data_IF_685455702243
#
_entry.id   IF_685455702243
#
_cell.length_a   1.000
_cell.length_b   1.000
_cell.length_c   1.000
_cell.angle_alpha   90.00
_cell.angle_beta   90.00
_cell.angle_gamma   90.00
#
_symmetry.space_group_name_H-M   'P 1'
#
loop_
_entity.id
_entity.type
_entity.pdbx_description
1 polymer ?
#
# COMPACT_ATOMS: atom_id res chain seq x y z
N UNK A 1 17.15 -9.11 -21.11
CA UNK A 1 16.16 -8.06 -21.86
C UNK A 1 16.33 -7.02 -21.43
N UNK A 2 16.51 -6.63 -19.99
CA UNK A 2 17.02 -5.15 -19.29
C UNK A 2 17.81 -4.29 -20.28
N UNK A 3 19.36 -4.93 -20.79
CA UNK A 3 19.56 -3.96 -21.82
C UNK A 3 19.02 -3.87 -23.01
N UNK A 4 18.10 -4.66 -23.88
CA UNK A 4 17.84 -4.44 -24.39
C UNK A 4 16.52 -3.73 -24.08
N UNK A 5 16.20 -3.35 -22.88
CA UNK A 5 15.14 -2.19 -22.97
C UNK A 5 16.01 -0.46 -22.54
N UNK A 6 17.27 -0.50 -21.78
CA UNK A 6 18.01 0.40 -21.61
C UNK A 6 18.54 1.44 -23.36
N UNK A 7 18.99 0.01 -23.96
CA UNK A 7 19.31 0.55 -25.31
C UNK A 7 17.69 1.04 -25.62
N UNK A 8 17.24 0.36 -26.03
CA UNK A 8 15.71 1.24 -26.79
C UNK A 8 15.04 2.47 -25.52
N UNK A 9 15.27 2.72 -24.67
CA UNK A 9 15.34 3.71 -23.68
C UNK A 9 16.10 5.19 -24.32
N UNK A 10 17.74 4.89 -24.34
CA UNK A 10 18.57 6.02 -24.63
C UNK A 10 18.43 6.15 -26.21
N UNK A 11 18.07 5.26 -27.04
CA UNK A 11 17.56 5.52 -28.60
C UNK A 11 16.27 6.44 -28.44
N UNK A 12 15.64 6.64 -27.83
CA UNK A 12 14.18 6.92 -28.35
C UNK A 12 14.95 8.83 -27.28
N UNK A 13 15.30 8.51 -26.22
CA UNK A 13 15.53 9.66 -25.54
C UNK A 13 16.58 10.87 -26.43
N UNK A 14 17.44 10.08 -26.96
CA UNK A 14 18.13 10.77 -28.41
C UNK A 14 17.48 11.28 -29.44
N UNK A 15 16.30 10.97 -30.05
CA UNK A 15 15.16 10.92 -30.97
C UNK A 15 14.70 12.06 -30.40
N UNK A 16 14.10 12.37 -28.89
CA UNK A 16 13.21 13.52 -28.91
C UNK A 16 14.02 14.35 -27.69
N UNK A 17 15.57 14.38 -28.04
CA UNK A 17 15.89 15.66 -27.29
C UNK A 17 16.37 15.72 -26.46
N UNK A 18 16.34 14.70 -25.58
CA UNK A 18 16.77 14.66 -23.78
C UNK A 18 17.37 13.76 -23.51
N UNK A 19 17.76 13.80 -22.39
CA UNK A 19 19.09 13.03 -21.56
C UNK A 19 18.08 11.79 -20.92
N UNK A 20 18.87 10.14 -21.12
CA UNK A 20 17.95 8.72 -20.12
C UNK A 20 19.41 8.41 -19.02
N UNK A 21 18.85 8.83 -17.66
CA UNK A 21 19.99 8.17 -16.87
C UNK A 21 19.26 6.79 -16.20
N UNK A 22 19.79 5.57 -16.09
CA UNK A 22 19.56 4.72 -15.58
C UNK A 22 19.67 4.06 -14.25
N UNK A 23 19.04 3.21 -13.48
CA UNK A 23 19.42 2.70 -12.51
C UNK A 23 18.65 3.19 -10.82
N UNK A 24 18.49 2.40 -9.67
CA UNK A 24 18.15 3.34 -8.55
C UNK A 24 18.69 4.95 -8.33
N UNK A 25 19.82 5.34 -8.50
CA UNK A 25 20.74 6.64 -8.42
C UNK A 25 19.74 7.24 -9.08
N UNK A 26 19.50 7.10 -10.24
CA UNK A 26 19.04 7.97 -11.41
C UNK A 26 17.80 8.16 -10.93
N UNK A 27 16.62 7.95 -10.44
CA UNK A 27 15.32 7.76 -9.92
C UNK A 27 15.41 8.72 -8.45
N UNK A 28 16.55 8.43 -7.49
CA UNK A 28 16.85 9.14 -6.55
C UNK A 28 17.42 10.87 -7.10
N UNK A 29 17.75 10.83 -8.19
CA UNK A 29 18.47 11.82 -8.55
C UNK A 29 17.19 12.75 -9.16
N UNK A 30 16.28 12.22 -9.60
CA UNK A 30 15.22 13.31 -10.71
C UNK A 30 14.32 13.86 -8.93
N UNK A 31 14.20 13.13 -8.07
CA UNK A 31 13.56 13.43 -6.60
C UNK A 31 14.48 14.61 -6.02
N UNK A 32 15.30 15.16 -6.59
CA UNK A 32 16.37 15.92 -5.83
C UNK A 32 16.08 17.34 -7.08
N UNK A 33 16.34 17.45 -8.40
CA UNK A 33 16.01 17.96 -9.14
C UNK A 33 15.43 19.39 -8.67
N UNK A 34 16.26 20.51 -9.00
CA UNK A 34 15.47 21.88 -8.27
C UNK A 34 14.09 22.33 -9.40
N UNK A 35 13.62 22.19 -10.30
CA UNK A 35 12.95 22.28 -11.53
C UNK A 35 11.50 21.67 -11.20
N UNK A 36 10.91 20.43 -10.21
CA UNK A 36 10.42 19.61 -9.58
C UNK A 36 9.74 20.43 -8.34
N UNK A 37 8.81 21.05 -8.03
CA UNK A 37 7.55 20.81 -6.86
C UNK A 37 6.98 19.82 -6.00
N UNK A 38 6.79 18.41 -6.91
CA UNK A 38 6.00 17.74 -6.30
C UNK A 38 6.39 16.18 -7.31
N UNK A 39 6.58 15.47 -6.50
CA UNK A 39 7.24 13.91 -6.35
C UNK A 39 5.68 12.87 -6.67
N UNK A 40 5.59 12.02 -7.95
CA UNK A 40 4.23 11.26 -7.52
C UNK A 40 5.24 9.66 -7.94
N UNK A 41 5.14 9.41 -6.31
CA UNK A 41 5.81 8.32 -6.27
C UNK A 41 4.56 6.49 -6.09
N UNK A 42 4.77 6.14 -7.36
CA UNK A 42 4.27 4.79 -7.82
C UNK A 42 5.09 3.78 -7.87
N UNK A 43 5.94 3.54 -7.66
CA UNK A 43 6.74 2.38 -7.83
C UNK A 43 6.41 1.15 -6.57
N UNK A 44 6.53 0.00 -7.16
CA UNK A 44 6.17 -1.36 -6.80
C UNK A 44 7.24 -1.41 -5.19
N UNK A 45 6.73 -2.05 -4.17
CA UNK A 45 7.27 -2.82 -3.02
C UNK A 45 8.37 -1.56 -2.37
N UNK A 46 9.26 -1.93 -1.65
CA UNK A 46 10.03 -1.23 -0.97
C UNK A 46 11.10 -0.42 -1.96
N UNK A 47 11.17 -0.64 -3.13
CA UNK A 47 11.87 -0.29 -3.45
C UNK A 47 11.83 1.38 -3.89
N UNK A 48 10.32 2.19 -3.77
CA UNK A 48 10.18 3.32 -3.72
C UNK A 48 10.05 3.98 -2.31
N UNK A 49 10.64 3.52 -1.48
CA UNK A 49 11.50 3.97 0.02
C UNK A 49 12.13 4.92 -0.34
N UNK A 50 13.78 4.57 -1.00
CA UNK A 50 14.32 6.03 -1.45
C UNK A 50 13.87 7.49 -2.39
N UNK A 51 13.06 6.85 -2.99
CA UNK A 51 12.71 8.13 -3.81
C UNK A 51 11.63 8.70 -3.05
N UNK A 52 10.75 8.41 -1.96
CA UNK A 52 9.88 8.68 -1.07
C UNK A 52 10.82 9.65 0.13
N UNK A 53 11.72 9.47 0.64
CA UNK A 53 12.85 10.21 1.22
C UNK A 53 13.16 11.09 0.94
N UNK A 54 13.76 10.72 -0.47
CA UNK A 54 14.75 11.95 -0.94
C UNK A 54 13.78 12.76 -1.25
N UNK A 55 12.81 12.63 -1.61
CA UNK A 55 11.88 13.89 -2.01
C UNK A 55 11.30 14.64 -0.74
N UNK A 56 10.73 14.05 0.18
CA UNK A 56 10.56 15.04 1.47
C UNK A 56 11.66 15.47 2.06
N UNK A 57 12.90 14.58 2.40
CA UNK A 57 14.40 15.56 2.26
C UNK A 57 14.80 16.66 1.70
N UNK A 58 14.54 16.43 0.54
CA UNK A 58 14.68 17.55 -0.60
C UNK A 58 13.27 18.99 -0.37
N UNK A 59 12.74 18.74 0.73
CA UNK A 59 11.81 19.74 0.89
C UNK A 59 10.57 20.02 -0.06
N UNK A 60 10.51 18.82 -0.77
CA UNK A 60 9.24 18.79 -1.89
C UNK A 60 7.76 17.91 -1.33
N UNK A 61 6.68 18.36 -2.04
CA UNK A 61 5.68 17.32 -2.29
C UNK A 61 5.75 16.01 -2.34
N UNK A 62 5.74 15.24 -1.66
CA UNK A 62 4.88 13.71 -2.41
C UNK A 62 3.77 12.86 -2.52
N UNK A 63 3.51 13.18 -3.66
CA UNK A 63 1.99 12.38 -3.82
C UNK A 63 2.22 11.12 -4.24
N UNK A 64 2.17 10.66 -3.17
CA UNK A 64 2.34 8.75 -2.41
C UNK A 64 1.14 8.12 -2.76
N UNK A 65 1.24 7.01 -3.91
CA UNK A 65 0.92 5.99 -4.61
C UNK A 65 1.58 4.81 -3.65
N UNK A 66 2.71 4.56 -3.54
CA UNK A 66 3.40 3.72 -3.04
C UNK A 66 3.73 3.18 -1.31
N UNK A 67 2.41 2.57 -1.05
CA UNK A 67 2.10 2.79 0.29
C UNK A 67 3.39 1.50 1.31
N UNK A 68 3.93 0.57 0.66
CA UNK A 68 5.26 0.22 0.74
C UNK A 68 6.61 1.02 1.73
N UNK A 69 6.64 2.68 1.02
CA UNK A 69 7.44 3.25 1.49
C UNK A 69 7.37 3.89 2.83
N UNK A 70 5.84 3.67 3.18
CA UNK A 70 5.85 4.12 5.07
C UNK A 70 5.40 2.90 5.19
N UNK A 71 5.28 1.44 5.05
CA UNK A 71 5.05 0.26 5.63
C UNK A 71 6.61 -0.21 6.43
N UNK A 72 7.35 0.51 5.59
CA UNK A 72 9.11 0.23 5.98
C UNK A 72 9.80 1.28 6.80
N UNK A 73 9.62 2.70 5.85
CA UNK A 73 10.42 3.57 6.84
C UNK A 73 9.46 4.34 7.50
N UNK A 74 7.75 4.95 7.61
CA UNK A 74 7.08 5.20 8.35
C UNK A 74 8.03 6.17 9.33
N UNK A 75 8.65 5.57 10.34
CA UNK A 75 8.96 6.34 11.38
C UNK A 75 10.10 7.02 10.57
N UNK A 76 10.79 6.93 9.97
CA UNK A 76 11.83 8.14 9.09
C UNK A 76 11.31 8.88 8.08
N UNK A 77 10.48 8.86 7.99
CA UNK A 77 9.43 9.54 6.33
C UNK A 77 8.83 10.37 7.26
N UNK A 78 7.77 10.20 8.22
CA UNK A 78 6.82 10.83 8.35
C UNK A 78 7.16 12.22 9.11
N UNK A 79 8.35 12.35 10.20
CA UNK A 79 8.72 13.37 10.49
C UNK A 79 9.78 14.30 10.35
N UNK A 80 9.70 13.94 8.69
CA UNK A 80 9.51 15.29 7.77
C UNK A 80 8.89 15.44 6.99
N UNK A 81 7.62 15.08 7.24
CA UNK A 81 6.74 15.95 6.01
C UNK A 81 5.43 16.01 7.31
N UNK A 82 4.90 16.64 6.56
CA UNK A 82 3.45 17.31 6.84
C UNK A 82 2.25 16.96 6.12
N UNK A 83 1.02 17.38 7.07
CA UNK A 83 -0.42 17.27 5.43
C UNK A 83 -0.72 17.67 4.52
N UNK A 84 0.38 18.63 3.78
CA UNK A 84 0.83 19.47 3.24
C UNK A 84 1.63 19.47 1.96
N UNK A 85 2.44 18.50 2.65
CA UNK A 85 3.66 18.06 1.93
C UNK A 85 3.31 16.24 1.52
N UNK A 86 3.35 15.76 2.50
CA UNK A 86 2.15 14.05 1.66
C UNK A 86 1.18 14.03 1.52
N UNK A 87 1.16 13.84 0.78
CA UNK A 87 -0.71 14.09 0.01
C UNK A 87 -0.26 12.01 -0.66
N UNK A 88 -1.63 10.83 0.16
CA UNK A 88 -1.74 10.34 -0.17
C UNK A 88 -2.51 9.87 -1.58
N UNK A 89 -2.18 9.37 -2.69
CA UNK A 89 -3.15 8.54 -3.68
C UNK A 89 -3.48 7.69 -3.34
N UNK A 90 -3.37 6.47 -2.59
CA UNK A 90 -4.32 5.39 -1.95
C UNK A 90 -5.68 5.66 -1.79
N UNK A 91 -6.60 5.31 -2.58
CA UNK A 91 -8.24 5.79 -2.29
C UNK A 91 -8.42 5.69 -1.23
N UNK A 92 -8.32 4.63 -0.17
CA UNK A 92 -8.49 4.83 1.27
C UNK A 92 -8.06 5.38 1.80
N UNK A 93 -7.07 6.30 2.03
CA UNK A 93 -6.11 7.04 2.56
C UNK A 93 -6.41 8.43 2.17
N UNK A 94 -6.23 8.62 1.15
CA UNK A 94 -7.17 9.90 -0.04
C UNK A 94 -8.31 10.24 1.09
N UNK A 95 -9.69 9.01 0.89
CA UNK A 95 -10.74 9.25 1.59
C UNK A 95 -10.56 9.98 2.97
N UNK A 96 -9.69 9.09 4.05
CA UNK A 96 -9.52 9.25 5.23
C UNK A 96 -8.79 10.81 5.54
N UNK A 97 -8.05 11.44 4.76
CA UNK A 97 -7.19 12.76 4.40
C UNK A 97 -8.59 13.26 3.92
N UNK A 98 -9.47 13.34 3.14
CA UNK A 98 -10.56 14.14 2.79
C UNK A 98 -11.45 13.95 3.92
N UNK A 99 -11.74 13.25 4.56
CA UNK A 99 -12.97 13.64 5.77
C UNK A 99 -12.49 14.36 7.10
N UNK A 100 -10.82 13.91 7.00
CA UNK A 100 -10.36 14.69 8.47
C UNK A 100 -10.19 16.00 8.21
N UNK A 101 -10.23 16.88 6.66
CA UNK A 101 -9.94 18.27 6.77
C UNK A 101 -10.93 18.86 7.30
N UNK A 102 -10.52 20.00 8.64
CA UNK A 102 -11.00 20.75 9.10
C UNK A 102 -11.23 20.39 10.21
N UNK A 103 -10.98 19.16 10.57
CA UNK A 103 -11.21 18.57 11.88
C UNK A 103 -10.43 18.37 12.73
N UNK A 104 -10.31 18.10 13.99
CA UNK A 104 -9.83 18.09 15.12
C UNK A 104 -9.20 16.60 15.53
N UNK A 105 -7.79 16.24 14.79
CA UNK A 105 -7.62 14.97 15.09
C UNK A 105 -7.82 14.20 16.43
N UNK A 106 -7.77 14.95 17.55
CA UNK A 106 -7.56 14.94 19.29
C UNK A 106 -9.44 14.34 19.52
N UNK A 107 -10.09 14.51 18.35
CA UNK A 107 -11.40 14.05 18.44
C UNK A 107 -11.52 13.16 17.39
N UNK A 108 -10.91 12.68 16.59
CA UNK A 108 -11.14 11.21 16.31
C UNK A 108 -11.18 9.92 16.94
N UNK A 109 -11.78 9.24 17.10
CA UNK A 109 -11.89 7.78 17.83
C UNK A 109 -11.61 6.14 17.04
N UNK A 110 -11.86 6.62 16.19
CA UNK A 110 -11.23 4.83 15.13
C UNK A 110 -11.40 5.55 13.37
N UNK A 111 -10.52 5.04 12.70
CA UNK A 111 -10.61 4.96 11.02
C UNK A 111 -10.95 3.81 10.96
N UNK A 112 -11.84 3.64 9.80
CA UNK A 112 -12.44 2.64 9.38
C UNK A 112 -11.82 2.71 7.50
N UNK A 113 -10.91 1.39 7.37
CA UNK A 113 -10.62 1.21 6.43
C UNK A 113 -11.35 0.37 5.39
N UNK A 114 -11.97 0.39 4.49
CA UNK A 114 -12.56 -0.36 3.44
C UNK A 114 -11.98 -1.15 2.65
N UNK A 115 -12.34 -2.13 2.60
CA UNK A 115 -12.30 -3.78 1.53
C UNK A 115 -13.00 -3.66 0.43
N UNK A 116 -12.50 -4.18 -0.43
CA UNK A 116 -13.69 -5.59 -1.35
C UNK A 116 -14.03 -6.71 -1.26
N UNK A 117 -13.39 -6.89 -0.14
CA UNK A 117 -13.23 -8.48 0.07
C UNK A 117 -12.31 -9.58 -0.69
N UNK A 118 -11.76 -8.77 -1.82
CA UNK A 118 -11.02 -9.83 -2.76
C UNK A 118 -11.90 -10.62 -3.55
N UNK A 119 -11.26 -11.47 -4.35
CA UNK A 119 -11.70 -12.70 -4.76
C UNK A 119 -12.36 -13.71 -4.45
N UNK A 120 -11.81 -13.49 -3.31
CA UNK A 120 -12.28 -15.19 -2.22
C UNK A 120 -13.17 -15.03 -1.02
N UNK A 121 -13.96 -13.86 -1.23
CA UNK A 121 -14.44 -13.59 -0.22
C UNK A 121 -15.41 -14.55 0.51
N UNK A 122 -15.96 -15.06 1.36
CA UNK A 122 -16.82 -15.91 1.99
C UNK A 122 -16.49 -17.26 1.28
N UNK A 123 -15.30 -17.34 0.97
CA UNK A 123 -14.28 -18.78 1.10
C UNK A 123 -13.99 -19.11 2.60
N UNK A 124 -13.46 -20.68 2.22
CA UNK A 124 -13.00 -21.33 3.67
C UNK A 124 -11.34 -21.67 3.27
N UNK A 125 -10.87 -22.11 4.19
CA UNK A 125 -9.16 -22.75 3.99
C UNK A 125 -9.30 -23.51 3.10
N UNK A 126 -10.64 -24.64 3.14
CA UNK A 126 -10.38 -25.62 2.29
C UNK A 126 -10.31 -25.90 0.81
N UNK A 127 -11.90 -24.85 0.52
CA UNK A 127 -11.57 -23.84 -0.49
C UNK A 127 -10.33 -23.35 -1.26
N UNK A 128 -9.39 -22.63 -0.89
CA UNK A 128 -8.04 -22.65 -1.18
C UNK A 128 -6.74 -22.96 -0.88
N UNK A 129 -6.91 -24.42 -0.84
CA UNK A 129 -5.61 -25.30 -1.09
C UNK A 129 -5.13 -25.50 -2.69
N UNK A 130 -6.27 -25.30 -3.84
CA UNK A 130 -5.99 -25.26 -4.52
C UNK A 130 -5.86 -24.14 -5.81
N UNK A 131 -5.73 -22.91 -5.22
CA UNK A 131 -6.10 -21.51 -5.98
C UNK A 131 -4.69 -21.56 -6.39
N UNK A 132 -4.77 -21.31 -8.19
CA UNK A 132 -4.18 -20.76 -8.79
C UNK A 132 -3.80 -19.20 -8.85
N UNK A 133 -2.62 -18.81 -9.25
CA UNK A 133 -2.36 -17.15 -9.73
C UNK A 133 -3.68 -16.70 -10.49
N UNK A 134 -4.28 -17.20 -11.56
CA UNK A 134 -4.70 -16.84 -12.33
C UNK A 134 -6.45 -16.27 -11.61
N UNK A 135 -6.99 -17.54 -11.16
CA UNK A 135 -7.98 -17.35 -10.32
C UNK A 135 -7.86 -15.91 -8.85
N UNK A 136 -6.65 -15.60 -8.33
CA UNK A 136 -6.12 -14.71 -7.35
C UNK A 136 -5.97 -13.27 -8.22
N UNK A 137 -5.39 -13.44 -9.64
CA UNK A 137 -5.43 -12.19 -10.52
C UNK A 137 -6.97 -11.83 -10.82
N UNK A 138 -8.03 -12.78 -11.02
CA UNK A 138 -9.18 -11.70 -10.78
C UNK A 138 -9.82 -11.49 -10.17
N UNK A 139 -9.66 -9.69 -10.28
CA UNK A 139 -10.01 -9.03 -8.84
C UNK A 139 -11.14 -8.71 -9.31
N UNK A 140 -12.64 -8.89 -8.73
CA UNK A 140 -14.26 -8.71 -9.16
C UNK A 140 -14.24 -7.33 -9.49
N UNK A 141 -13.29 -6.26 -8.87
CA UNK A 141 -13.78 -5.06 -8.82
C UNK A 141 -12.55 -3.82 -9.45
N UNK A 142 -11.77 -3.85 -9.30
CA UNK A 142 -10.50 -3.31 -9.72
C UNK A 142 -9.74 -4.62 -10.65
N UNK A 143 -8.90 -3.39 -11.34
CA UNK A 143 -7.96 -3.79 -12.89
C UNK A 143 -6.70 -3.21 -11.72
N UNK A 144 -5.89 -4.22 -11.82
CA UNK A 144 -4.99 -3.80 -11.17
C UNK A 144 -3.23 -4.52 -11.31
N UNK A 145 -2.41 -4.00 -10.84
CA UNK A 145 -1.02 -4.57 -11.29
C UNK A 145 -0.99 -6.05 -10.55
N UNK A 146 -0.53 -7.04 -11.21
CA UNK A 146 0.02 -8.25 -10.08
C UNK A 146 0.12 -8.24 -8.82
N UNK A 147 1.19 -7.96 -8.52
CA UNK A 147 1.26 -7.60 -6.77
C UNK A 147 0.24 -7.18 -5.57
N UNK A 148 -0.23 -6.22 -6.28
CA UNK A 148 -1.37 -5.74 -5.32
C UNK A 148 -3.00 -6.91 -5.78
N UNK A 149 -2.83 -7.39 -6.53
CA UNK A 149 -3.97 -8.02 -6.85
C UNK A 149 -4.14 -9.72 -6.24
N UNK A 150 -3.23 -10.03 -5.83
CA UNK A 150 -2.47 -11.02 -5.02
C UNK A 150 -2.55 -10.20 -3.56
N UNK A 151 -2.13 -8.87 -3.41
CA UNK A 151 -2.40 -8.69 -1.82
C UNK A 151 -3.71 -8.48 -1.28
N UNK A 152 -4.45 -8.10 -2.49
CA UNK A 152 -6.09 -7.65 -2.15
C UNK A 152 -6.51 -9.48 -1.90
N UNK A 153 -6.58 -10.22 -2.66
CA UNK A 153 -6.75 -11.91 -2.61
C UNK A 153 -6.50 -12.18 -1.03
N UNK A 154 -5.56 -12.02 -0.92
CA UNK A 154 -4.95 -12.35 0.79
C UNK A 154 -4.85 -11.76 2.07
N UNK A 155 -5.52 -10.38 2.04
CA UNK A 155 -6.20 -8.91 2.75
C UNK A 155 -4.92 -8.46 3.11
N UNK A 156 -3.48 -8.89 2.94
CA UNK A 156 -2.54 -7.99 3.23
C UNK A 156 -2.49 -7.25 2.63
N UNK A 157 -3.14 -6.57 1.22
CA UNK A 157 -3.37 -5.18 0.68
C UNK A 157 -3.74 -4.08 2.23
N UNK A 158 -4.89 -4.91 2.72
CA UNK A 158 -5.75 -4.03 3.44
C UNK A 158 -4.73 -3.76 4.91
N UNK A 159 -3.93 -4.91 5.10
CA UNK A 159 -2.84 -5.02 6.30
C UNK A 159 -1.70 -4.06 6.02
N UNK A 160 -1.34 -3.87 4.72
CA UNK A 160 -0.13 -3.10 4.86
C UNK A 160 -1.06 -1.65 4.71
N UNK A 161 -2.14 -1.34 4.33
CA UNK A 161 -2.99 -0.34 4.35
C UNK A 161 -3.45 0.20 6.15
N UNK A 162 -3.68 -0.32 6.93
CA UNK A 162 -3.58 -0.23 8.56
C UNK A 162 -2.14 0.33 8.54
N UNK A 163 -1.29 -0.52 8.46
CA UNK A 163 0.23 0.48 8.56
C UNK A 163 0.29 1.72 8.01
N UNK A 164 0.03 1.68 6.79
CA UNK A 164 0.42 3.00 6.17
C UNK A 164 -0.73 4.45 7.02
N UNK A 165 -1.64 3.89 7.27
CA UNK A 165 -2.78 5.08 7.89
C UNK A 165 -2.44 5.49 9.46
N UNK A 166 -1.32 4.23 9.88
CA UNK A 166 -1.08 4.69 11.18
C UNK A 166 -0.04 5.73 11.00
N UNK A 167 0.99 5.60 10.13
CA UNK A 167 1.48 6.56 9.97
C UNK A 167 1.09 7.71 9.79
N UNK A 168 0.68 8.34 8.50
CA UNK A 168 0.11 9.07 8.00
C UNK A 168 -1.24 9.75 8.64
N UNK A 169 -1.51 8.97 9.61
CA UNK A 169 -2.61 9.59 10.79
C UNK A 169 -2.33 9.86 11.95
N UNK A 170 -0.89 9.22 12.47
CA UNK A 170 -0.77 9.07 14.26
C UNK A 170 -1.19 8.11 15.00
N UNK A 171 -2.38 7.55 14.42
CA UNK A 171 -2.67 6.48 14.68
C UNK A 171 -2.87 5.35 15.31
N UNK A 172 -3.24 4.66 16.74
CA UNK A 172 -2.58 3.55 16.94
C UNK A 172 -3.42 2.06 16.23
N UNK A 173 -2.13 1.17 15.73
CA UNK A 173 -2.93 0.38 14.66
C UNK A 173 -4.61 -0.68 15.62
N UNK A 174 -4.89 -0.86 16.81
CA UNK A 174 -5.78 -0.76 17.36
C UNK A 174 -7.24 -0.23 17.14
N UNK A 175 -7.00 0.97 17.06
CA UNK A 175 -7.99 2.34 16.53
C UNK A 175 -8.10 2.25 14.92
N UNK A 176 -7.60 1.04 14.10
CA UNK A 176 -7.71 1.36 12.37
C UNK A 176 -8.36 -0.13 12.37
N UNK A 177 -9.80 0.31 11.94
CA UNK A 177 -10.85 -1.02 11.84
C UNK A 177 -10.33 -1.37 10.37
N UNK A 178 -10.75 -2.41 9.88
CA UNK A 178 -10.87 -3.06 8.72
C UNK A 178 -12.11 -3.38 8.54
N UNK A 179 -13.17 -3.28 7.35
CA UNK A 179 -14.39 -3.47 7.18
C UNK A 179 -14.32 -3.77 5.72
N UNK A 180 -15.31 -5.01 5.50
CA UNK A 180 -15.30 -5.42 4.19
C UNK A 180 -16.61 -4.64 3.31
N UNK A 181 -16.49 -3.99 2.47
CA UNK A 181 -17.58 -3.28 1.51
C UNK A 181 -17.96 -3.66 0.26
N UNK A 182 -18.45 -4.39 -0.19
CA UNK A 182 -18.23 -5.27 -1.07
C UNK A 182 -18.61 -4.30 -2.68
N UNK A 183 -19.31 -3.58 -2.50
CA UNK A 183 -19.72 -2.47 -3.80
C UNK A 183 -18.28 -1.26 -3.84
N UNK A 184 -17.50 -1.21 -3.48
CA UNK A 184 -16.26 -0.29 -2.90
C UNK A 184 -17.24 1.46 -3.10
N UNK A 185 -17.95 1.41 -2.80
CA UNK A 185 -18.58 3.24 -3.34
C UNK A 185 -18.47 3.53 -1.87
N UNK A 186 -18.09 3.29 -0.87
CA UNK A 186 -17.45 3.83 0.28
C UNK A 186 -15.48 3.36 0.41
N UNK A 187 -15.11 4.36 0.34
CA UNK A 187 -13.39 3.93 0.06
C UNK A 187 -12.83 4.48 1.12
N UNK A 188 -13.51 4.67 2.97
CA UNK A 188 -13.30 5.01 3.98
C UNK A 188 -13.72 5.59 4.64
N UNK A 189 -13.81 5.76 6.18
CA UNK A 189 -14.92 6.52 6.67
C UNK A 189 -13.71 7.04 8.27
N UNK A 190 -14.42 8.07 8.81
CA UNK A 190 -13.42 8.44 9.92
C UNK A 190 -15.18 8.60 11.34
N UNK A 191 -14.59 7.90 12.61
CA UNK A 191 -15.32 7.78 13.38
C UNK A 191 -15.07 8.70 14.88
N UNK A 192 -15.65 9.73 15.10
CA UNK A 192 -15.79 10.77 16.04
C UNK A 192 -15.65 10.07 17.46
N UNK A 193 -15.41 11.15 18.57
CA UNK A 193 -15.33 10.50 20.05
C UNK A 193 -16.88 10.70 20.56
N UNK A 194 -17.77 11.53 19.26
CA UNK A 194 -19.25 11.70 19.71
C UNK A 194 -20.18 10.31 19.35
N UNK A 195 -19.41 9.97 18.62
CA UNK A 195 -19.94 8.52 17.85
C UNK A 195 -20.47 9.01 16.48
N UNK A 196 -20.91 10.40 15.97
CA UNK A 196 -20.66 10.30 14.38
C UNK A 196 -19.48 9.40 13.89
N UNK A 197 -20.08 9.46 12.20
CA UNK A 197 -19.05 9.32 11.07
C UNK A 197 -19.12 9.65 9.79
N UNK A 198 -17.95 10.24 9.65
CA UNK A 198 -17.70 11.02 7.90
C UNK A 198 -17.50 9.52 7.05
N UNK A 199 -17.98 9.58 6.10
CA UNK A 199 -17.11 8.88 4.84
C UNK A 199 -16.96 9.27 3.77
N UNK A 200 -16.14 9.38 2.79
CA UNK A 200 -15.89 9.39 1.73
C UNK A 200 -16.29 8.16 0.82
N UNK A 201 -17.24 8.88 -0.22
CA UNK A 201 -18.45 7.93 -0.96
C UNK A 201 -17.54 8.45 -2.81
N UNK A 202 -17.39 7.59 -3.40
CA UNK A 202 -17.09 8.14 -5.28
C UNK A 202 -17.11 6.48 -5.97
N UNK A 203 -17.16 6.99 -7.18
CA UNK A 203 -17.10 5.80 -8.27
C UNK A 203 -15.55 5.15 -7.95
N UNK A 204 -15.61 3.50 -8.46
CA UNK A 204 -14.51 3.01 -8.11
C UNK A 204 -13.32 3.03 -9.54
N UNK A 205 -12.80 4.54 -9.17
CA UNK A 205 -11.74 5.41 -10.27
C UNK A 205 -10.58 6.03 -9.34
N UNK A 206 -8.73 5.64 -9.85
CA UNK A 206 -8.19 5.81 -9.43
C UNK A 206 -7.74 7.62 -9.97
N UNK A 207 -8.36 7.87 -11.04
CA UNK A 207 -8.18 9.01 -11.52
C UNK A 207 -8.88 10.13 -10.46
N UNK A 208 -9.75 9.58 -9.32
CA UNK A 208 -10.33 10.62 -8.49
C UNK A 208 -9.58 10.90 -7.68
N UNK A 209 -8.71 10.00 -6.68
CA UNK A 209 -7.76 10.50 -5.39
C UNK A 209 -6.17 10.93 -6.19
N UNK A 210 -5.97 10.18 -7.51
CA UNK A 210 -4.82 10.92 -8.36
C UNK A 210 -4.63 12.43 -8.30
N UNK A 211 -6.24 12.80 -8.91
CA UNK A 211 -5.73 14.29 -9.09
C UNK A 211 -5.96 15.05 -8.19
N UNK A 212 -7.16 14.11 -6.90
CA UNK A 212 -7.27 15.15 -5.87
C UNK A 212 -5.59 15.64 -5.50
N UNK A 213 -4.88 14.60 -5.02
CA UNK A 213 -3.84 14.77 -4.47
C UNK A 213 -2.52 15.85 -5.16
N UNK A 214 -3.12 15.65 -6.57
CA UNK A 214 -2.21 16.42 -7.31
C UNK A 214 -2.73 17.61 -7.44
N UNK A 215 -3.78 18.08 -7.11
CA UNK A 215 -4.76 19.71 -7.47
C UNK A 215 -4.75 19.77 -5.68
N UNK A 216 -4.73 19.22 -4.74
CA UNK A 216 -4.77 19.93 -3.29
C UNK A 216 -3.88 21.13 -3.10
N UNK A 217 -4.38 22.22 -2.73
CA UNK A 217 -5.79 22.38 -1.90
C UNK A 217 -6.97 22.51 -2.45
N UNK A 218 -7.33 22.33 -3.81
CA UNK A 218 -8.32 22.83 -5.34
C UNK A 218 -8.65 21.13 -5.20
N UNK A 219 -10.58 21.46 -5.86
CA UNK A 219 -11.15 20.21 -6.05
C UNK A 219 -11.18 20.78 -7.64
N UNK A 220 -10.57 20.05 -8.61
CA UNK A 220 -10.36 20.46 -10.40
C UNK A 220 -11.43 18.90 -10.52
N UNK A 221 -12.10 19.47 -11.72
CA UNK A 221 -13.14 18.68 -12.61
C UNK A 221 -12.48 17.13 -12.91
N UNK A 222 -13.03 16.07 -12.23
CA UNK A 222 -12.65 14.55 -12.50
C UNK A 222 -12.79 14.06 -14.04
N UNK A 223 -11.99 13.63 -15.14
CA UNK A 223 -12.69 13.07 -16.06
C UNK A 223 -13.67 11.83 -15.79
N UNK A 224 -14.01 11.53 -14.88
CA UNK A 224 -14.68 10.38 -14.52
C UNK A 224 -16.48 10.29 -14.21
N UNK A 225 -17.17 9.79 -14.43
CA UNK A 225 -18.54 9.54 -14.02
C UNK A 225 -19.06 9.98 -12.81
N UNK A 226 -19.57 10.65 -12.30
CA UNK A 226 -20.11 10.52 -10.71
C UNK A 226 -20.75 9.95 -10.07
N UNK A 227 -20.69 9.43 -8.98
CA UNK A 227 -21.59 8.31 -8.27
C UNK A 227 -23.55 8.58 -8.21
N UNK A 228 -23.65 7.67 -8.78
CA UNK A 228 -25.18 8.07 -8.85
C UNK A 228 -26.12 7.22 -7.85
N UNK A 229 -26.54 8.38 -6.84
CA UNK A 229 -27.21 7.65 -5.83
C UNK A 229 -28.62 7.10 -5.53
N UNK A 230 -29.14 7.58 -7.40
CA UNK A 230 -30.39 7.08 -7.46
C UNK A 230 -30.60 5.51 -8.31
N UNK A 231 -28.91 4.82 -8.45
CA UNK A 231 -28.39 3.39 -8.88
C UNK A 231 -27.52 2.81 -8.68
N UNK A 232 -26.92 3.65 -7.09
CA UNK A 232 -26.13 3.13 -6.45
C UNK A 232 -26.63 1.24 -5.43
N UNK A 233 -28.34 1.44 -5.02
CA UNK A 233 -28.72 -0.02 -4.63
C UNK A 233 -28.18 0.17 -3.06
N UNK A 234 -28.30 -0.86 -2.25
CA UNK A 234 -27.59 -0.98 -0.65
C UNK A 234 -26.30 -0.95 -0.74
N UNK A 235 -25.88 -0.70 0.41
CA UNK A 235 -24.38 -0.63 0.66
C UNK A 235 -24.32 -1.86 2.03
N UNK A 236 -23.74 -2.83 1.78
CA UNK A 236 -23.41 -3.70 2.20
C UNK A 236 -22.00 -3.65 3.31
N UNK A 237 -21.65 -4.06 4.65
CA UNK A 237 -20.47 -4.08 5.43
C UNK A 237 -20.72 -5.58 6.42
N UNK A 238 -19.33 -5.99 6.13
CA UNK A 238 -18.74 -7.20 6.61
C UNK A 238 -17.46 -7.01 7.54
N UNK A 239 -17.49 -8.34 8.36
CA UNK A 239 -16.24 -8.44 9.34
C UNK A 239 -15.61 -9.19 8.21
N UNK A 240 -14.07 -8.61 8.06
CA UNK A 240 -13.27 -9.36 7.95
C UNK A 240 -13.09 -10.83 8.52
N UNK A 241 -12.51 -11.91 7.74
CA UNK A 241 -12.74 -12.93 7.74
C UNK A 241 -11.17 -13.38 8.27
N UNK A 242 -10.49 -13.20 8.97
CA UNK A 242 -8.64 -12.71 9.40
C UNK A 242 -8.43 -14.09 10.19
N UNK A 243 -9.26 -15.41 10.07
CA UNK A 243 -9.22 -16.61 10.35
C UNK A 243 -8.86 -17.78 9.29
N UNK A 244 -9.40 -17.31 7.95
CA UNK A 244 -9.08 -17.50 6.60
C UNK A 244 -7.75 -17.01 5.92
N UNK A 245 -7.79 -15.61 6.02
CA UNK A 245 -6.69 -14.48 5.44
C UNK A 245 -6.14 -14.07 6.24
N UNK A 246 -4.98 -14.68 7.14
CA UNK A 246 -4.08 -14.38 7.92
C UNK A 246 -3.57 -13.51 7.55
N UNK A 247 -2.70 -13.22 6.46
CA UNK A 247 -2.20 -11.60 6.30
C UNK A 247 -2.45 -10.44 7.01
N UNK A 248 -4.19 -10.08 7.11
CA UNK A 248 -3.94 -8.63 7.54
C UNK A 248 -4.01 -8.98 9.15
N UNK A 249 -4.50 -9.89 9.75
CA UNK A 249 -3.93 -10.08 11.35
C UNK A 249 -2.24 -10.01 11.53
N UNK A 250 -1.70 -10.29 10.51
CA UNK A 250 -0.02 -10.83 10.51
C UNK A 250 0.11 -9.37 10.25
N UNK A 251 -0.14 -8.11 9.43
CA UNK A 251 0.48 -7.22 9.18
C UNK A 251 -0.22 -5.98 10.35
N UNK A 252 -1.25 -6.13 11.02
CA UNK A 252 -1.65 -5.76 12.62
C UNK A 252 -0.73 -5.99 13.42
N UNK A 253 -0.47 -7.28 13.64
CA UNK A 253 0.53 -7.46 14.83
C UNK A 253 1.93 -6.93 14.06
N UNK A 254 2.75 -7.14 13.19
CA UNK A 254 3.38 -5.95 12.61
C UNK A 254 3.61 -4.61 12.95
N UNK A 255 2.67 -3.74 12.59
CA UNK A 255 2.04 -2.37 12.58
C UNK A 255 1.86 -2.26 14.63
N UNK A 256 1.33 -2.96 14.87
CA UNK A 256 1.24 -2.55 16.33
C UNK A 256 2.50 -3.18 17.25
N UNK A 257 3.71 -4.27 16.63
CA UNK A 257 4.92 -4.52 17.06
C UNK A 257 6.06 -2.86 16.92
N UNK A 258 5.70 -2.55 15.71
CA UNK A 258 6.37 -1.19 15.19
C UNK A 258 8.24 -2.12 15.17
N UNK A 259 8.67 -0.96 15.08
CA UNK A 259 10.47 -0.90 14.37
C UNK A 259 10.82 -1.57 13.09
N UNK A 260 11.41 -2.42 13.11
CA UNK A 260 11.34 -3.09 11.65
C UNK A 260 11.26 -4.28 11.33
N UNK A 261 10.02 -4.69 12.14
CA UNK A 261 9.03 -6.01 11.57
C UNK A 261 8.06 -5.48 10.81
N UNK A 262 7.68 -4.22 10.36
CA UNK A 262 6.95 -4.17 8.69
C UNK A 262 7.66 -4.25 8.12
N UNK A 263 9.20 -3.96 7.80
CA UNK A 263 9.89 -4.02 6.78
C UNK A 263 10.30 -5.41 6.57
N UNK A 264 10.07 -6.41 7.81
CA UNK A 264 10.66 -7.53 7.39
C UNK A 264 9.34 -8.46 6.67
N UNK A 265 8.45 -8.02 7.15
CA UNK A 265 6.77 -8.51 7.23
C UNK A 265 6.57 -8.24 5.26
N UNK A 266 6.95 -7.15 4.94
CA UNK A 266 6.98 -6.40 3.33
C UNK A 266 7.97 -7.71 2.57
N UNK A 267 9.26 -7.42 2.92
CA UNK A 267 9.73 -7.90 2.44
C UNK A 267 9.63 -9.68 2.53
N UNK A 268 9.23 -10.39 3.24
CA UNK A 268 8.70 -11.66 3.01
C UNK A 268 7.47 -11.85 2.14
N UNK A 269 6.74 -11.06 2.31
CA UNK A 269 5.50 -11.23 1.54
C UNK A 269 5.76 -10.67 0.07
N UNK A 270 6.68 -9.61 -0.53
CA UNK A 270 6.89 -9.74 -1.56
C UNK A 270 7.82 -10.89 -2.63
N UNK A 271 8.91 -11.73 -1.54
CA UNK A 271 8.87 -12.80 -2.21
C UNK A 271 8.07 -13.96 -1.93
N UNK A 272 7.31 -14.36 -1.28
CA UNK A 272 6.17 -15.15 -1.40
C UNK A 272 5.04 -14.75 -2.32
N UNK A 273 4.82 -13.73 -2.71
CA UNK A 273 3.70 -13.21 -3.52
C UNK A 273 4.54 -13.68 -5.16
N UNK A 274 5.91 -13.33 -5.39
CA UNK A 274 6.83 -13.49 -6.57
C UNK A 274 6.42 -15.28 -6.92
N UNK A 275 7.15 -15.71 -5.61
CA UNK A 275 6.97 -17.33 -5.42
C UNK A 275 5.61 -18.22 -6.02
N UNK A 276 4.45 -17.43 -5.18
CA UNK A 276 3.05 -17.81 -6.06
C UNK A 276 2.79 -17.88 -7.36
N UNK A 277 3.35 -16.29 -7.74
CA UNK A 277 2.82 -16.18 -9.46
C UNK A 277 3.98 -16.99 -9.53
N UNK A 278 4.58 -17.33 -9.82
CA UNK A 278 5.93 -18.21 -10.67
C UNK A 278 5.52 -19.95 -9.90
N UNK A 279 4.58 -20.31 -8.81
CA UNK A 279 3.81 -21.66 -8.89
C UNK A 279 5.08 -22.55 -7.87
N UNK A 280 5.93 -21.42 -7.87
CA UNK A 280 6.98 -22.47 -6.46
C UNK A 280 6.27 -22.19 -4.88
N UNK A 281 5.00 -21.82 -4.70
CA UNK A 281 4.39 -21.39 -3.10
C UNK A 281 3.26 -22.02 -3.45
N UNK A 282 1.96 -22.04 -2.35
CA UNK A 282 0.99 -22.45 -2.64
C UNK A 282 0.12 -21.21 -2.08
N UNK A 283 -0.79 -20.87 -2.50
CA UNK A 283 -1.86 -19.76 -2.26
C UNK A 283 -1.79 -19.24 -0.38
N UNK A 284 -1.86 -20.72 -0.24
CA UNK A 284 -1.52 -20.35 1.57
C UNK A 284 -0.28 -20.74 2.24
N UNK A 285 0.79 -20.79 1.40
CA UNK A 285 2.11 -20.78 1.64
C UNK A 285 2.31 -19.09 1.33
N UNK A 286 1.92 -18.08 1.56
CA UNK A 286 1.84 -16.83 1.16
C UNK A 286 2.02 -16.40 2.83
N UNK A 287 0.94 -16.25 3.47
CA UNK A 287 0.61 -16.08 4.91
C UNK A 287 1.97 -16.83 5.93
N UNK A 288 2.46 -18.31 5.36
CA UNK A 288 3.35 -19.10 6.06
C UNK A 288 4.40 -18.83 5.84
N UNK A 289 5.06 -18.19 5.07
CA UNK A 289 6.39 -17.54 4.29
C UNK A 289 6.31 -15.95 5.50
N UNK A 290 5.27 -15.16 5.65
CA UNK A 290 5.20 -14.24 6.38
C UNK A 290 5.24 -14.45 7.65
N UNK A 291 4.63 -15.42 8.07
CA UNK A 291 4.32 -15.51 9.65
C UNK A 291 5.94 -16.42 10.15
N UNK A 292 6.60 -17.27 9.54
CA UNK A 292 7.79 -17.68 9.83
C UNK A 292 9.11 -16.74 9.72
N UNK A 293 8.81 -16.10 8.41
CA UNK A 293 10.08 -14.41 8.49
C UNK A 293 9.81 -13.34 9.50
N UNK A 294 8.64 -13.20 10.11
CA UNK A 294 7.93 -12.35 10.89
C UNK A 294 8.60 -13.28 12.53
N UNK A 295 8.40 -14.36 12.92
CA UNK A 295 9.03 -14.98 14.13
C UNK A 295 10.61 -14.84 13.69
N UNK A 296 11.17 -15.24 12.71
CA UNK A 296 12.88 -15.43 12.56
C UNK A 296 12.91 -14.11 12.79
N UNK A 297 12.51 -12.85 12.58
CA UNK A 297 13.24 -11.22 12.65
C UNK A 297 13.19 -10.61 13.77
N UNK A 298 14.01 -10.51 14.53
CA UNK A 298 13.94 -9.69 16.31
C UNK A 298 13.73 -8.08 15.21
N UNK A 299 12.28 -7.56 16.07
CA UNK A 299 12.25 -6.25 15.97
C UNK A 299 13.08 -5.15 16.72
N UNK A 300 13.36 -4.31 15.91
CA UNK A 300 14.45 -3.00 16.94
C UNK A 300 14.28 -2.01 16.03
N UNK A 301 14.32 -0.68 16.69
CA UNK A 301 14.12 0.48 16.91
C UNK A 301 14.53 1.48 15.12
N UNK A 302 13.57 1.64 14.23
CA UNK A 302 14.35 2.23 12.98
C UNK A 302 15.22 3.33 13.31
N UNK A 303 16.14 3.46 12.82
CA UNK A 303 17.51 4.41 12.90
C UNK A 303 17.74 5.04 11.53
N UNK A 304 17.65 4.11 10.02
CA UNK A 304 18.20 4.92 9.04
C UNK A 304 17.40 3.62 8.15
N UNK A 305 17.73 4.09 6.73
CA UNK A 305 17.19 3.82 5.19
C UNK A 305 18.44 2.24 5.37
N UNK A 306 19.74 2.61 5.64
CA UNK A 306 20.75 1.50 5.49
C UNK A 306 20.01 0.34 6.51
N UNK A 307 19.75 0.57 7.30
CA UNK A 307 19.28 -0.64 8.84
C UNK A 307 18.04 -1.16 7.55
N UNK A 308 17.28 0.03 7.55
CA UNK A 308 16.01 -0.69 6.75
C UNK A 308 16.23 -1.77 5.59
N UNK A 309 17.20 -1.33 4.67
CA UNK A 309 17.47 -2.20 3.67
C UNK A 309 18.35 -3.73 3.72
N UNK A 310 19.45 -3.31 5.06
CA UNK A 310 19.77 -4.82 5.43
C UNK A 310 18.86 -5.26 6.13
N UNK A 311 17.75 -4.95 6.94
CA UNK A 311 16.71 -6.36 7.50
C UNK A 311 15.61 -6.30 6.49
N UNK A 312 15.90 -5.36 4.97
CA UNK A 312 14.81 -6.15 4.21
C UNK A 312 15.57 -7.15 3.49
N UNK A 313 17.17 -7.02 3.20
CA UNK A 313 17.77 -7.91 2.20
C UNK A 313 17.77 -9.28 3.17
N UNK A 314 18.08 -9.53 4.29
CA UNK A 314 17.98 -10.64 5.27
C UNK A 314 16.55 -11.09 5.45
N UNK A 315 15.35 -10.54 5.44
CA UNK A 315 14.22 -11.34 5.70
C UNK A 315 13.74 -11.79 4.07
N UNK A 316 14.64 -11.02 3.11
CA UNK A 316 14.25 -11.50 1.82
C UNK A 316 15.13 -12.83 1.60
N UNK A 317 16.42 -12.98 1.78
CA UNK A 317 16.81 -14.03 1.76
C UNK A 317 16.27 -15.05 2.63
N UNK A 318 16.07 -15.29 3.75
CA UNK A 318 15.10 -16.16 4.88
C UNK A 318 13.89 -16.49 4.16
N UNK A 319 13.27 -15.65 3.62
CA UNK A 319 11.60 -16.00 2.49
C UNK A 319 11.75 -16.73 1.38
N UNK A 320 13.38 -16.50 0.98
CA UNK A 320 13.71 -17.54 -0.12
C UNK A 320 13.63 -19.15 0.35
N UNK A 321 14.42 -19.27 1.30
CA UNK A 321 14.92 -20.98 2.03
C UNK A 321 13.40 -21.22 2.05
N UNK A 322 12.25 -20.56 2.83
CA UNK A 322 11.29 -20.99 3.03
C UNK A 322 10.41 -21.31 1.88
N UNK A 323 10.00 -20.62 0.80
CA UNK A 323 9.48 -21.10 -0.35
C UNK A 323 9.86 -22.10 -0.71
N UNK A 324 11.37 -22.33 -1.53
CA UNK A 324 11.70 -23.30 -2.01
C UNK A 324 11.50 -24.95 -1.04
N UNK A 325 11.20 -24.99 0.01
CA UNK A 325 10.75 -26.14 1.07
C UNK A 325 9.52 -26.70 1.12
N UNK A 326 8.95 -26.06 -0.68
CA UNK A 326 7.22 -26.86 -0.79
C UNK A 326 6.58 -26.52 0.62
N UNK A 327 6.49 -25.53 0.70
CA UNK A 327 5.06 -25.04 1.63
C UNK A 327 3.51 -24.79 0.95
#
# INVERSE_FOLDING_TARGET
DELNALTSASSHAKEWGFSATFGAEAVVDLCRLPEVDMVVNALVGAAGLRASYETLKAGKKLALANKESLVVGGDIIMPMSTHETLLPIDSEHGAIYQCLLGEDPREVSKLWVTASGGPFRGKKREDLLSITPEQALAHPTWNMGKKISIDSSTLMNKGLEVIEAHHLFSMDCDRIEVVVQPQSAIHSMVEFSDGSVKAHLGTTDMRIPIQFALSYPERWSAPVKPLDFRTLGSLEFEAPDTETFKCLALAKHAGSTGGTLPCAMNAANEIAVAAFLNRECSYLGIAEVVEKTMEHTASVVVESIEQLLEVDAQARDYARTLSLIHI
#
